data_IF_578829463990
#
_entry.id   IF_578829463990
#
_cell.length_a   1.000
_cell.length_b   1.000
_cell.length_c   1.000
_cell.angle_alpha   90.00
_cell.angle_beta   90.00
_cell.angle_gamma   90.00
#
_symmetry.space_group_name_H-M   'P 1'
#
loop_
_entity.id
_entity.type
_entity.pdbx_description
1 polymer ?
#
# COMPACT_ATOMS: atom_id res chain seq x y z
N UNK A 1 15.09 -1.28 15.03
CA UNK A 1 13.56 -0.63 14.89
C UNK A 1 13.61 -0.19 13.65
N UNK A 2 14.60 0.83 12.81
CA UNK A 2 14.76 1.15 11.37
C UNK A 2 14.79 0.30 10.16
N UNK A 3 15.40 -0.98 10.42
CA UNK A 3 15.39 -1.98 9.95
C UNK A 3 13.99 -2.74 9.59
N UNK A 4 13.10 -2.98 10.48
CA UNK A 4 11.59 -3.57 10.43
C UNK A 4 10.86 -2.73 9.88
N UNK A 5 10.62 -1.35 9.92
CA UNK A 5 9.41 -0.90 8.55
C UNK A 5 10.02 -1.31 6.96
N UNK A 6 11.33 -1.05 6.92
CA UNK A 6 11.22 -1.38 5.53
C UNK A 6 11.25 -2.79 4.80
N UNK A 7 11.79 -3.80 5.74
CA UNK A 7 10.92 -5.36 5.64
C UNK A 7 9.50 -5.18 5.65
N UNK A 8 9.00 -4.98 6.51
CA UNK A 8 7.89 -4.58 6.42
C UNK A 8 6.89 -4.09 5.14
N UNK A 9 7.42 -2.86 4.75
CA UNK A 9 7.18 -2.68 3.14
C UNK A 9 7.33 -3.35 2.12
N UNK A 10 8.58 -4.37 2.61
CA UNK A 10 8.87 -5.31 0.97
C UNK A 10 8.21 -6.35 1.40
N UNK A 11 7.77 -6.95 2.68
CA UNK A 11 7.07 -8.18 3.31
C UNK A 11 5.43 -8.40 2.67
N UNK A 12 5.01 -7.27 3.10
CA UNK A 12 3.32 -6.23 2.49
C UNK A 12 3.44 -6.64 0.71
N UNK A 13 4.81 -6.29 0.16
CA UNK A 13 4.03 -6.89 -1.04
C UNK A 13 4.21 -7.95 -1.75
N UNK A 14 4.85 -8.75 -1.25
CA UNK A 14 4.60 -10.35 -1.84
C UNK A 14 3.17 -11.32 -1.06
N UNK A 15 2.28 -10.59 0.15
CA UNK A 15 1.67 -11.43 0.79
C UNK A 15 0.14 -10.88 1.51
N UNK A 16 -0.20 -9.98 0.35
CA UNK A 16 -0.87 -8.97 0.82
C UNK A 16 -1.70 -8.85 -0.33
N UNK A 17 -3.23 -8.65 -0.13
CA UNK A 17 -4.00 -8.25 -0.93
C UNK A 17 -4.90 -6.80 -1.01
N UNK A 18 -5.82 -6.78 -2.14
CA UNK A 18 -5.60 -5.70 -2.61
C UNK A 18 -7.40 -4.75 -1.69
N UNK A 19 -7.01 -3.64 -1.39
CA UNK A 19 -8.64 -2.94 -0.82
C UNK A 19 -8.20 -1.42 -1.07
N UNK A 20 -9.52 -0.56 -2.35
CA UNK A 20 -9.33 0.20 -2.63
C UNK A 20 -9.80 1.23 -1.14
N UNK A 21 -9.14 2.27 -1.09
CA UNK A 21 -9.32 3.52 -0.24
C UNK A 21 -9.00 4.78 -0.54
N UNK A 22 -9.30 5.89 -0.97
CA UNK A 22 -9.47 7.26 -1.66
C UNK A 22 -8.21 7.81 -1.43
N UNK A 23 -7.13 8.43 -1.87
CA UNK A 23 -6.52 9.97 -1.83
C UNK A 23 -6.15 10.87 -2.92
N UNK A 24 -6.75 12.00 -2.99
CA UNK A 24 -6.66 13.68 -3.66
C UNK A 24 -5.77 13.30 -5.05
N UNK A 25 -5.62 12.40 -5.78
CA UNK A 25 -4.89 12.35 -7.33
C UNK A 25 -5.62 11.80 -7.86
N UNK A 26 -7.38 11.12 -7.45
CA UNK A 26 -7.66 9.75 -8.54
C UNK A 26 -6.67 9.02 -8.41
N UNK A 27 -6.09 7.96 -7.67
CA UNK A 27 -5.35 6.56 -7.27
C UNK A 27 -6.11 6.17 -6.65
N UNK A 28 -6.91 4.90 -6.77
CA UNK A 28 -7.35 3.68 -5.74
C UNK A 28 -5.71 3.19 -5.17
N UNK A 29 -5.56 3.71 -3.70
CA UNK A 29 -5.01 3.46 -3.32
C UNK A 29 -5.42 1.48 -2.39
N UNK A 30 -4.29 0.93 -2.27
CA UNK A 30 -4.38 -0.34 -1.79
C UNK A 30 -3.90 -0.75 -0.77
N UNK A 31 -4.90 -1.28 0.36
CA UNK A 31 -4.58 -1.30 1.90
C UNK A 31 -3.62 -2.59 1.70
N UNK A 32 -2.37 -3.07 1.71
CA UNK A 32 -1.61 -4.09 2.20
C UNK A 32 -1.97 -5.07 3.30
N UNK A 33 -3.10 -6.00 4.07
CA UNK A 33 -3.19 -6.11 4.87
C UNK A 33 -2.66 -8.08 5.03
N UNK A 34 -2.12 -8.06 5.96
CA UNK A 34 -1.55 -9.38 6.02
C UNK A 34 -2.69 -10.79 6.07
N UNK A 35 -2.66 -11.76 5.30
CA UNK A 35 -3.25 -12.65 5.59
C UNK A 35 -3.34 -13.33 7.12
N UNK A 36 -2.20 -13.91 7.46
CA UNK A 36 -1.96 -14.01 9.21
C UNK A 36 -2.17 -13.21 10.28
N UNK A 37 -2.54 -11.91 9.83
CA UNK A 37 -2.81 -10.90 10.88
C UNK A 37 -4.36 -10.92 10.89
N UNK A 38 -5.05 -11.49 10.12
CA UNK A 38 -6.51 -11.14 9.64
C UNK A 38 -6.96 -12.55 10.60
N UNK A 39 -6.20 -13.81 10.38
CA UNK A 39 -6.52 -14.80 11.13
C UNK A 39 -6.59 -14.92 12.00
N UNK A 40 -5.07 -13.83 13.22
CA UNK A 40 -4.87 -14.02 13.97
C UNK A 40 -6.08 -13.02 14.80
N UNK A 41 -6.29 -11.90 14.14
CA UNK A 41 -7.82 -10.80 14.85
C UNK A 41 -9.09 -12.01 14.76
N UNK A 42 -9.35 -12.80 14.22
CA UNK A 42 -10.89 -13.51 14.18
C UNK A 42 -10.67 -14.53 14.68
N UNK A 43 -9.28 -15.41 15.52
CA UNK A 43 -8.97 -16.46 15.95
C UNK A 43 -9.09 -17.43 14.95
N UNK A 44 -8.99 -17.85 13.97
CA UNK A 44 -9.45 -18.33 12.52
C UNK A 44 -8.95 -19.68 12.72
N UNK A 45 -9.53 -20.97 13.02
CA UNK A 45 -9.16 -22.77 12.65
C UNK A 45 -8.32 -22.28 11.93
N UNK A 46 -7.31 -23.77 11.73
CA UNK A 46 -6.56 -24.22 10.03
C UNK A 46 -7.49 -24.28 9.20
N UNK A 47 -8.69 -25.01 9.27
CA UNK A 47 -9.36 -25.28 8.15
C UNK A 47 -10.13 -24.13 7.89
N UNK A 48 -10.61 -23.06 8.67
CA UNK A 48 -10.98 -21.66 7.94
C UNK A 48 -9.81 -20.84 6.88
N UNK A 49 -8.79 -21.21 8.18
CA UNK A 49 -7.26 -20.27 7.70
C UNK A 49 -7.33 -20.96 5.77
N UNK A 50 -7.53 -21.76 5.44
CA UNK A 50 -7.53 -22.69 4.33
C UNK A 50 -8.41 -22.19 3.52
N UNK A 51 -9.43 -21.90 3.80
CA UNK A 51 -10.54 -21.08 2.78
C UNK A 51 -10.36 -20.06 2.71
N UNK A 52 -9.96 -19.30 3.79
CA UNK A 52 -10.07 -17.69 3.76
C UNK A 52 -9.05 -17.47 2.70
N UNK A 53 -7.53 -18.60 2.94
CA UNK A 53 -6.93 -18.05 1.90
C UNK A 53 -7.50 -17.79 0.41
N UNK A 54 -8.06 -18.96 0.24
CA UNK A 54 -8.57 -19.14 -1.09
C UNK A 54 -9.32 -18.18 -1.95
N UNK A 55 -10.72 -17.80 -0.60
CA UNK A 55 -11.13 -16.44 -0.98
C UNK A 55 -10.38 -15.07 -1.46
N UNK A 56 -9.50 -14.82 -0.16
CA UNK A 56 -8.40 -14.08 -0.55
C UNK A 56 -7.56 -14.13 -1.76
N UNK A 57 -6.97 -14.95 -1.82
CA UNK A 57 -6.18 -15.15 -3.27
C UNK A 57 -6.85 -14.65 -4.74
N UNK A 58 -8.28 -15.90 -4.61
CA UNK A 58 -9.27 -15.15 -5.91
C UNK A 58 -9.63 -13.60 -6.29
N UNK A 59 -10.21 -13.34 -4.76
CA UNK A 59 -10.39 -11.77 -5.03
C UNK A 59 -9.17 -10.93 -5.41
N UNK A 60 -7.70 -11.18 -4.56
CA UNK A 60 -6.54 -9.95 -4.86
C UNK A 60 -6.26 -10.31 -6.70
N UNK A 61 -6.51 -11.37 -7.31
CA UNK A 61 -6.17 -11.47 -8.79
C UNK A 61 -7.31 -10.82 -9.29
N UNK A 62 -9.01 -10.83 -8.80
CA UNK A 62 -9.95 -9.60 -9.40
C UNK A 62 -9.39 -8.20 -9.51
N UNK A 63 -9.10 -7.74 -8.10
CA UNK A 63 -8.49 -6.19 -7.74
C UNK A 63 -7.44 -6.18 -8.96
N UNK A 64 -6.48 -6.56 -9.26
CA UNK A 64 -5.46 -6.67 -9.77
C UNK A 64 -5.43 -6.24 -10.97
N UNK A 65 -6.77 -6.97 -11.58
CA UNK A 65 -7.35 -6.90 -13.05
C UNK A 65 -7.75 -5.32 -13.30
N UNK A 66 -8.48 -5.33 -12.18
CA UNK A 66 -8.92 -3.85 -12.69
C UNK A 66 -7.92 -3.12 -12.67
N UNK A 67 -7.24 -2.51 -11.76
CA UNK A 67 -6.58 -1.80 -11.34
C UNK A 67 -5.34 -1.55 -12.98
N UNK A 68 -5.30 -2.89 -13.84
CA UNK A 68 -4.71 -3.10 -14.78
C UNK A 68 -5.87 -2.31 -16.23
N UNK A 69 -6.72 -2.09 -15.91
CA UNK A 69 -7.57 -1.49 -16.71
C UNK A 69 -7.01 -0.27 -17.13
N UNK A 70 -7.78 0.31 -18.95
CA UNK A 70 -7.26 1.83 -19.18
C UNK A 70 -8.83 1.79 -18.97
N UNK A 71 -9.32 2.16 -17.95
CA UNK A 71 -10.60 2.99 -17.61
C UNK A 71 -9.94 3.90 -16.99
N UNK A 72 -11.30 4.93 -16.93
CA UNK A 72 -11.88 6.07 -16.02
C UNK A 72 -11.97 5.38 -14.64
N UNK A 73 -11.69 6.52 -14.05
CA UNK A 73 -11.17 6.59 -11.95
C UNK A 73 -12.64 5.46 -11.73
N UNK A 74 -14.02 6.48 -12.03
CA UNK A 74 -15.24 6.08 -11.40
C UNK A 74 -15.51 4.50 -11.76
N UNK A 75 -15.50 4.43 -12.77
CA UNK A 75 -15.04 2.51 -13.08
C UNK A 75 -14.07 1.63 -12.23
N UNK A 76 -13.60 2.19 -11.95
CA UNK A 76 -12.36 1.10 -11.55
C UNK A 76 -13.10 1.02 -10.06
N UNK A 77 -13.61 2.13 -9.24
CA UNK A 77 -13.64 2.54 -7.94
C UNK A 77 -15.11 1.89 -8.08
N UNK A 78 -16.35 1.59 -8.91
CA UNK A 78 -17.54 0.63 -8.57
C UNK A 78 -17.51 -0.62 -8.75
N UNK A 79 -15.86 -1.19 -9.55
CA UNK A 79 -15.32 -2.74 -9.65
C UNK A 79 -15.11 -3.22 -8.78
N UNK A 80 -14.28 -2.46 -7.96
CA UNK A 80 -13.59 -2.72 -6.76
C UNK A 80 -14.29 -2.46 -5.90
N UNK A 81 -15.34 -1.93 -5.50
CA UNK A 81 -16.27 -2.15 -4.60
C UNK A 81 -17.09 -3.44 -4.85
N UNK A 82 -17.75 -3.66 -5.67
CA UNK A 82 -18.18 -5.27 -6.17
C UNK A 82 -17.15 -6.37 -5.89
N UNK A 83 -16.08 -5.69 -6.12
CA UNK A 83 -14.94 -7.40 -5.62
C UNK A 83 -15.30 -6.98 -4.02
N UNK A 84 -15.01 -5.92 -3.09
CA UNK A 84 -14.94 -5.74 -1.89
C UNK A 84 -16.26 -6.53 -1.24
N UNK A 85 -17.45 -6.11 -1.80
CA UNK A 85 -18.65 -6.98 -1.56
C UNK A 85 -19.18 -8.10 -1.38
N UNK A 86 -18.53 -9.10 -2.82
CA UNK A 86 -18.39 -10.21 -2.81
C UNK A 86 -17.63 -10.76 -2.52
N UNK A 87 -16.25 -10.39 -1.64
CA UNK A 87 -15.32 -10.90 -1.19
C UNK A 87 -15.93 -11.61 0.56
N UNK A 88 -16.71 -10.02 0.59
CA UNK A 88 -16.91 -10.43 2.08
C UNK A 88 -18.44 -11.14 2.28
N UNK A 89 -19.00 -11.42 1.37
CA UNK A 89 -20.44 -12.69 1.27
C UNK A 89 -19.66 -13.96 1.33
N UNK A 90 -18.47 -14.21 0.61
CA UNK A 90 -17.57 -15.35 0.54
C UNK A 90 -17.10 -15.27 2.12
N UNK A 91 -16.49 -14.59 2.97
CA UNK A 91 -15.98 -14.88 3.98
C UNK A 91 -17.27 -14.95 5.17
N UNK A 92 -18.54 -14.80 5.24
CA UNK A 92 -19.34 -14.49 6.16
C UNK A 92 -20.01 -15.93 5.76
N UNK A 93 -19.66 -16.68 4.84
CA UNK A 93 -19.81 -18.18 4.54
C UNK A 93 -19.08 -19.16 5.46
N UNK A 94 -17.90 -18.50 5.83
CA UNK A 94 -16.29 -19.27 6.26
C UNK A 94 -16.69 -19.04 7.84
N UNK A 95 -16.94 -17.75 8.45
CA UNK A 95 -16.43 -17.50 9.88
C UNK A 95 -17.88 -17.33 10.31
N UNK A 96 -17.87 -17.75 12.08
CA UNK A 96 -19.39 -17.50 12.66
C UNK A 96 -19.36 -15.87 12.83
N UNK A 97 -20.40 -15.64 13.51
CA UNK A 97 -20.99 -14.19 14.02
C UNK A 97 -20.40 -13.57 14.55
N UNK A 98 -19.51 -14.18 15.42
CA UNK A 98 -18.57 -13.68 16.27
C UNK A 98 -17.35 -13.24 15.56
N UNK A 99 -16.67 -13.92 15.05
CA UNK A 99 -15.22 -13.29 14.09
C UNK A 99 -15.43 -13.21 12.95
N UNK A 100 -17.02 -12.56 12.54
CA UNK A 100 -17.09 -11.89 11.51
C UNK A 100 -17.40 -10.69 11.90
N UNK A 101 -18.22 -10.17 13.60
CA UNK A 101 -17.60 -9.10 14.03
C UNK A 101 -15.98 -8.49 14.60
N UNK A 102 -15.30 -10.10 14.69
CA UNK A 102 -13.83 -8.99 14.75
C UNK A 102 -13.22 -8.84 13.53
N UNK A 103 -13.67 -9.77 12.85
CA UNK A 103 -13.08 -9.19 11.57
C UNK A 103 -13.47 -7.56 11.05
N UNK A 104 -14.67 -7.32 11.11
CA UNK A 104 -15.13 -5.68 10.34
C UNK A 104 -14.42 -5.07 11.72
N UNK A 105 -14.12 -5.21 12.34
CA UNK A 105 -13.21 -4.53 13.66
C UNK A 105 -12.63 -3.96 13.35
N UNK A 106 -11.04 -5.02 12.91
CA UNK A 106 -9.99 -5.06 12.51
C UNK A 106 -9.92 -4.67 10.87
N UNK A 107 -10.88 -4.64 10.04
CA UNK A 107 -10.90 -4.02 8.68
C UNK A 107 -11.33 -2.69 8.99
N UNK A 108 -12.22 -2.34 10.32
CA UNK A 108 -12.70 -0.81 10.40
C UNK A 108 -11.11 -0.41 10.54
N UNK A 109 -10.75 -0.59 11.59
CA UNK A 109 -9.48 -0.24 12.59
C UNK A 109 -7.96 0.20 10.93
N UNK A 110 -8.59 -0.89 10.22
CA UNK A 110 -7.37 -0.63 9.01
C UNK A 110 -7.71 0.47 8.27
N UNK A 111 -8.90 0.42 7.95
CA UNK A 111 -9.36 1.77 6.96
C UNK A 111 -9.00 3.30 7.78
N UNK A 112 -9.84 3.35 9.21
CA UNK A 112 -8.90 4.34 9.75
C UNK A 112 -7.56 4.56 9.73
N UNK A 113 -7.11 4.05 9.92
CA UNK A 113 -5.34 3.88 10.05
C UNK A 113 -4.78 4.31 8.38
N UNK A 114 -5.17 4.16 8.15
CA UNK A 114 -5.17 4.64 6.54
C UNK A 114 -5.72 5.82 6.65
N UNK A 115 -6.61 6.05 6.87
CA UNK A 115 -7.27 7.33 6.48
C UNK A 115 -6.76 8.52 6.90
N UNK A 116 -5.98 8.18 8.28
CA UNK A 116 -4.92 9.15 9.21
C UNK A 116 -3.52 9.32 8.56
N UNK A 117 -3.14 8.24 8.15
CA UNK A 117 -1.97 8.23 7.49
C UNK A 117 -1.92 9.42 6.26
N UNK A 118 -3.12 9.45 5.69
CA UNK A 118 -3.65 9.96 4.00
C UNK A 118 -3.61 11.76 4.00
N UNK A 119 -3.90 11.62 5.50
CA UNK A 119 -4.78 13.22 6.31
C UNK A 119 -3.42 13.63 6.63
N UNK A 120 -2.72 13.03 7.49
CA UNK A 120 -1.27 13.43 7.80
C UNK A 120 -0.20 13.90 7.02
N UNK A 121 -0.20 13.06 5.73
CA UNK A 121 0.62 12.98 4.49
C UNK A 121 0.27 14.56 3.32
N UNK A 122 -1.03 14.58 3.22
CA UNK A 122 -2.03 15.26 3.03
C UNK A 122 -1.66 17.15 3.63
N UNK A 123 -1.80 17.14 4.64
CA UNK A 123 -1.41 18.34 5.78
C UNK A 123 0.24 18.21 5.22
N UNK A 124 0.94 17.78 5.47
CA UNK A 124 2.35 18.20 5.39
C UNK A 124 2.68 18.66 3.76
N UNK A 125 2.10 17.86 2.78
CA UNK A 125 2.01 18.32 1.51
C UNK A 125 1.76 19.49 1.37
N UNK A 126 0.37 19.96 1.57
CA UNK A 126 -0.49 21.32 1.54
C UNK A 126 0.61 22.63 2.62
N UNK A 127 0.99 22.35 3.71
CA UNK A 127 2.16 23.02 4.15
C UNK A 127 3.44 23.14 3.91
N UNK A 128 3.96 22.09 2.75
CA UNK A 128 5.31 22.57 2.31
C UNK A 128 4.92 23.34 1.29
N UNK A 129 3.78 24.13 0.44
CA UNK A 129 3.49 24.95 -0.46
C UNK A 129 4.52 24.97 -1.48
N UNK A 130 4.33 23.32 -2.07
CA UNK A 130 5.65 22.88 -2.98
C UNK A 130 5.29 24.00 -4.23
N UNK A 131 6.24 24.55 -5.08
CA UNK A 131 5.79 24.83 -6.71
C UNK A 131 5.78 24.32 -7.39
N UNK A 132 5.26 23.97 -8.41
CA UNK A 132 4.90 23.69 -9.83
C UNK A 132 5.96 22.99 -10.39
N UNK A 133 7.33 23.46 -10.47
CA UNK A 133 8.87 22.85 -10.89
C UNK A 133 9.35 22.17 -9.66
N UNK A 134 9.52 21.92 -8.40
CA UNK A 134 9.75 21.28 -7.13
C UNK A 134 8.53 20.08 -7.28
N UNK A 135 6.83 20.45 -8.03
CA UNK A 135 6.49 18.53 -7.87
C UNK A 135 7.29 18.14 -8.90
N UNK A 136 7.45 18.75 -10.18
CA UNK A 136 7.69 17.98 -11.43
C UNK A 136 8.55 17.30 -11.54
N UNK A 137 9.87 18.06 -10.30
CA UNK A 137 11.05 17.67 -10.40
C UNK A 137 11.16 16.26 -9.34
N UNK A 138 10.16 16.05 -8.75
CA UNK A 138 9.91 15.04 -7.07
C UNK A 138 9.63 14.11 -8.30
N UNK A 139 8.06 14.31 -9.42
CA UNK A 139 7.89 13.18 -9.64
C UNK A 139 9.10 12.28 -10.98
N UNK A 140 9.58 13.70 -11.60
CA UNK A 140 10.86 12.93 -12.48
C UNK A 140 11.63 11.85 -11.72
N UNK A 141 12.40 12.20 -9.86
CA UNK A 141 13.58 11.55 -9.55
C UNK A 141 12.22 10.22 -9.04
N UNK A 142 11.24 10.15 -8.69
CA UNK A 142 9.98 9.00 -8.37
C UNK A 142 10.23 8.34 -9.61
N UNK A 143 9.80 8.77 -11.33
CA UNK A 143 10.51 7.74 -12.01
C UNK A 143 11.19 7.22 -12.24
N UNK A 144 12.14 7.76 -12.06
CA UNK A 144 13.68 7.09 -12.26
C UNK A 144 14.02 6.26 -11.50
N UNK A 145 13.78 6.51 -10.25
CA UNK A 145 14.08 5.38 -8.99
C UNK A 145 13.10 4.10 -8.97
N UNK A 146 11.84 4.53 -9.48
CA UNK A 146 11.14 2.60 -10.06
C UNK A 146 11.22 2.42 -11.26
N UNK A 147 12.21 3.06 -12.12
CA UNK A 147 12.47 1.99 -13.52
C UNK A 147 13.52 1.86 -13.58
N UNK A 148 14.70 1.88 -12.01
CA UNK A 148 16.28 1.60 -11.31
C UNK A 148 16.07 0.31 -10.71
N UNK A 149 14.42 0.38 -9.75
CA UNK A 149 14.49 -0.44 -9.22
C UNK A 149 13.32 -1.42 -10.06
N UNK A 150 12.69 -1.56 -11.21
CA UNK A 150 12.32 -2.90 -12.16
C UNK A 150 13.74 -3.48 -12.61
N UNK A 151 14.54 -2.46 -13.05
CA UNK A 151 16.16 -3.57 -13.84
C UNK A 151 16.38 -3.86 -12.68
N UNK A 152 16.45 -3.59 -11.22
CA UNK A 152 17.18 -4.60 -10.24
C UNK A 152 16.26 -6.05 -10.09
N UNK A 153 15.03 -5.79 -10.34
CA UNK A 153 14.14 -6.89 -10.10
C UNK A 153 14.81 -8.04 -11.62
N UNK A 154 14.96 -7.53 -12.75
CA UNK A 154 15.13 -8.15 -13.65
C UNK A 154 16.65 -8.63 -13.53
N UNK A 155 17.41 -8.39 -12.80
CA UNK A 155 18.77 -9.06 -12.44
C UNK A 155 18.41 -9.76 -11.32
N UNK A 156 18.63 -11.67 -11.50
CA UNK A 156 19.10 -12.76 -10.54
C UNK A 156 19.89 -12.22 -9.79
N UNK A 157 19.82 -12.04 -8.18
CA UNK A 157 20.75 -11.38 -7.20
C UNK A 157 20.32 -12.08 -6.05
N UNK A 158 20.79 -12.27 -4.74
CA UNK A 158 20.28 -12.42 -3.44
C UNK A 158 19.34 -11.64 -2.93
N UNK A 159 18.43 -11.81 -2.09
CA UNK A 159 17.74 -10.93 -0.88
C UNK A 159 18.75 -9.86 -0.43
N UNK A 160 19.61 -10.23 0.11
CA UNK A 160 20.57 -9.70 0.87
C UNK A 160 21.10 -8.11 -0.03
N UNK A 161 21.74 -8.61 -1.38
CA UNK A 161 22.32 -7.75 -2.39
C UNK A 161 20.97 -6.78 -3.02
N UNK A 162 19.78 -7.38 -2.77
CA UNK A 162 18.89 -6.91 -3.66
C UNK A 162 18.50 -5.42 -3.21
N UNK A 163 17.97 -5.71 -1.24
CA UNK A 163 18.06 -5.12 0.09
C UNK A 163 18.93 -3.96 -0.15
N UNK A 164 20.12 -4.30 -0.02
CA UNK A 164 21.48 -3.16 -0.49
C UNK A 164 21.45 -2.07 -1.28
N UNK A 165 20.84 -2.54 -2.70
CA UNK A 165 20.92 -1.58 -3.69
C UNK A 165 19.42 -0.94 -3.83
N UNK A 166 18.25 -1.61 -3.46
CA UNK A 166 17.15 -0.89 -3.20
C UNK A 166 17.57 0.32 -2.13
N UNK A 167 17.92 0.06 -1.05
CA UNK A 167 18.52 1.57 -0.09
C UNK A 167 18.77 2.12 -0.89
N UNK A 168 20.55 1.97 -1.54
CA UNK A 168 21.14 2.78 -1.90
C UNK A 168 20.63 3.97 -2.82
N UNK A 169 19.69 3.12 -3.90
CA UNK A 169 18.65 4.17 -4.88
C UNK A 169 17.73 4.98 -3.98
N UNK A 170 17.21 4.48 -3.10
CA UNK A 170 16.18 4.89 -1.92
C UNK A 170 17.02 6.28 -1.59
N UNK A 171 18.37 6.19 -0.65
CA UNK A 171 18.74 7.31 -0.18
C UNK A 171 19.58 7.97 -1.74
N UNK A 172 20.00 8.31 -2.44
CA UNK A 172 20.07 8.86 -3.63
C UNK A 172 18.98 9.35 -4.27
N UNK A 173 17.78 8.79 -4.29
CA UNK A 173 16.19 9.65 -4.35
C UNK A 173 16.20 10.61 -3.82
N UNK A 174 15.89 10.52 -3.18
CA UNK A 174 15.56 11.14 -1.19
C UNK A 174 16.78 12.09 -1.23
N UNK A 175 18.07 12.62 -1.26
CA UNK A 175 18.79 13.47 -1.13
C UNK A 175 18.78 14.37 -2.48
N UNK A 176 18.16 13.79 -4.16
CA UNK A 176 17.59 14.32 -5.15
C UNK A 176 16.41 15.40 -4.68
N UNK A 177 15.50 14.95 -4.37
CA UNK A 177 14.13 15.33 -3.79
C UNK A 177 14.98 16.37 -2.21
N UNK A 178 15.70 15.97 -1.74
CA UNK A 178 16.18 17.11 -0.64
C UNK A 178 16.84 18.04 -1.15
N UNK A 179 17.33 18.18 -1.85
CA UNK A 179 18.53 19.46 -2.96
C UNK A 179 17.23 20.14 -3.66
N UNK A 180 16.32 19.71 -3.78
CA UNK A 180 15.03 20.79 -4.50
C UNK A 180 14.08 21.85 -3.86
N UNK A 181 14.09 21.20 -2.24
CA UNK A 181 13.86 21.57 -0.88
C UNK A 181 14.29 23.29 -0.43
N UNK A 182 13.86 23.95 -0.01
CA UNK A 182 14.09 25.25 0.79
C UNK A 182 14.43 24.59 1.54
N UNK A 183 15.11 25.60 2.43
CA UNK A 183 15.52 25.05 4.15
C UNK A 183 14.01 24.97 5.14
N UNK A 184 13.27 26.01 5.16
CA UNK A 184 12.61 25.79 5.40
C UNK A 184 11.07 24.44 5.55
N UNK A 185 11.37 24.07 4.31
CA UNK A 185 10.55 22.97 3.50
C UNK A 185 10.91 21.79 4.59
N UNK A 186 12.85 21.89 4.25
CA UNK A 186 13.79 20.39 4.67
C UNK A 186 13.44 20.59 6.20
N UNK A 187 13.47 21.17 6.98
CA UNK A 187 13.16 21.52 8.42
C UNK A 187 11.35 20.73 8.33
N UNK A 188 10.70 21.51 7.89
CA UNK A 188 8.89 20.38 7.89
C UNK A 188 9.37 19.46 7.70
N UNK A 189 10.02 18.80 6.41
CA UNK A 189 10.10 17.02 6.49
C UNK A 189 10.50 16.10 7.59
N UNK A 190 11.69 17.08 7.80
CA UNK A 190 12.78 16.59 9.30
C UNK A 190 11.79 16.79 10.65
N UNK A 191 11.14 16.73 10.67
CA UNK A 191 9.91 16.98 12.45
C UNK A 191 8.55 16.13 11.72
N UNK A 192 8.57 15.34 10.64
CA UNK A 192 7.46 14.79 10.46
C UNK A 192 8.08 13.48 10.52
#
# INVERSE_FOLDING_TARGET
MKKILFLCALMLSINSFLYSYEDYYQKVYTVKISKAEIYKAVNATSQQQKQLSKVFDRYQKRAEGVNGMLKKYETKKEKLSEIESKRYEEIAKILSYDQLLLYNDYINSKKIEFEEKNDKIKNLLDNLELKNEQKADILKYDRDFKREVRKLKEKFMSEEDFSKEFERLRAERNEKIRSVLTEEQKKAVDNF
#
